data_IF_493043059300
#
_entry.id   IF_493043059300
#
_cell.length_a   1.000
_cell.length_b   1.000
_cell.length_c   1.000
_cell.angle_alpha   90.00
_cell.angle_beta   90.00
_cell.angle_gamma   90.00
#
_symmetry.space_group_name_H-M   'P 1'
#
loop_
_entity.id
_entity.type
_entity.pdbx_description
1 polymer ?
#
# COMPACT_ATOMS: atom_id res chain seq x y z
N UNK A 1 -51.56 -26.26 19.44
CA UNK A 1 -50.56 -27.24 19.34
C UNK A 1 -50.03 -27.65 17.95
N UNK A 2 -48.90 -26.72 17.38
CA UNK A 2 -47.63 -27.19 16.81
C UNK A 2 -46.19 -26.27 17.05
N UNK A 3 -45.46 -27.49 17.25
CA UNK A 3 -44.25 -27.12 17.30
C UNK A 3 -43.37 -26.45 16.76
N UNK A 4 -42.86 -25.65 15.98
CA UNK A 4 -41.43 -25.73 15.08
C UNK A 4 -40.40 -25.74 16.09
N UNK A 5 -39.45 -26.12 15.81
CA UNK A 5 -38.17 -26.71 16.40
C UNK A 5 -37.30 -25.72 15.55
N UNK A 6 -36.32 -24.67 15.95
CA UNK A 6 -35.68 -23.95 15.26
C UNK A 6 -34.31 -24.55 15.60
N UNK A 7 -34.02 -25.04 14.65
CA UNK A 7 -32.31 -26.09 14.74
C UNK A 7 -31.58 -25.13 15.23
N UNK A 8 -31.16 -24.67 16.16
CA UNK A 8 -29.63 -24.11 16.43
C UNK A 8 -28.61 -25.11 15.94
N UNK A 9 -28.14 -24.65 14.79
CA UNK A 9 -26.40 -24.71 14.07
C UNK A 9 -25.61 -23.45 14.41
N UNK A 10 -25.07 -24.19 15.85
CA UNK A 10 -23.76 -23.39 16.49
C UNK A 10 -22.95 -23.50 15.13
N UNK A 11 -22.33 -22.40 14.45
CA UNK A 11 -21.09 -22.05 13.67
C UNK A 11 -19.94 -22.49 14.50
N UNK A 12 -19.44 -23.33 14.68
CA UNK A 12 -18.02 -23.56 15.07
C UNK A 12 -17.17 -22.26 14.53
N UNK A 13 -16.79 -21.49 14.80
CA UNK A 13 -15.52 -20.45 14.27
C UNK A 13 -14.16 -21.56 14.16
N UNK A 14 -14.02 -22.22 13.20
CA UNK A 14 -12.75 -22.93 12.76
C UNK A 14 -11.53 -21.70 13.37
N UNK A 15 -11.19 -21.25 14.61
CA UNK A 15 -10.12 -20.35 14.30
C UNK A 15 -8.68 -21.14 14.34
N UNK A 16 -8.24 -21.18 12.68
CA UNK A 16 -6.88 -21.42 12.36
C UNK A 16 -6.04 -20.51 12.63
N UNK A 17 -5.65 -20.96 13.73
CA UNK A 17 -4.08 -20.85 14.46
C UNK A 17 -2.83 -20.75 13.62
N UNK A 18 -2.99 -20.30 12.37
CA UNK A 18 -1.23 -20.24 11.59
C UNK A 18 -0.34 -19.08 12.55
N UNK A 19 0.11 -20.03 13.62
CA UNK A 19 1.19 -19.97 13.75
C UNK A 19 2.41 -20.05 13.29
N UNK A 20 2.78 -18.91 12.61
CA UNK A 20 3.97 -19.06 11.61
C UNK A 20 5.04 -19.94 12.45
N UNK A 21 5.24 -21.12 12.92
CA UNK A 21 6.77 -21.61 13.44
C UNK A 21 8.54 -21.30 12.71
N UNK A 22 8.53 -19.96 12.48
CA UNK A 22 9.65 -20.16 12.36
C UNK A 22 10.69 -20.73 12.32
N UNK A 23 10.89 -21.88 11.74
CA UNK A 23 11.99 -23.15 12.14
C UNK A 23 13.30 -22.63 11.40
N UNK A 24 14.82 -22.78 12.20
CA UNK A 24 15.67 -22.21 11.90
C UNK A 24 16.20 -22.47 10.40
N UNK A 25 15.81 -22.01 9.60
CA UNK A 25 15.89 -22.05 8.53
C UNK A 25 18.01 -22.61 7.97
N UNK A 26 18.15 -23.90 7.81
CA UNK A 26 19.58 -24.12 7.93
C UNK A 26 19.62 -24.12 5.82
N UNK A 27 20.81 -23.39 5.83
CA UNK A 27 21.62 -23.51 4.51
C UNK A 27 22.65 -24.44 4.84
N UNK A 28 22.67 -25.24 3.94
CA UNK A 28 23.54 -26.40 3.38
C UNK A 28 24.60 -25.98 2.46
N UNK A 29 25.34 -25.31 2.60
CA UNK A 29 26.47 -25.02 1.73
C UNK A 29 26.93 -26.38 0.96
N UNK A 30 26.41 -26.76 0.05
CA UNK A 30 26.75 -27.88 -0.97
C UNK A 30 27.55 -27.35 -2.16
N UNK A 31 28.84 -27.23 -1.80
CA UNK A 31 29.62 -27.07 -2.34
C UNK A 31 31.17 -28.27 -2.29
N UNK A 32 30.92 -29.43 -3.20
CA UNK A 32 31.74 -30.33 -3.43
C UNK A 32 33.26 -30.12 -2.87
N UNK A 33 33.89 -29.77 -2.15
CA UNK A 33 35.16 -29.53 -1.59
C UNK A 33 36.31 -30.94 -2.14
N UNK A 34 36.92 -30.45 -3.68
CA UNK A 34 38.30 -31.15 -4.05
C UNK A 34 39.33 -30.85 -3.02
N UNK A 35 40.26 -31.82 -2.31
CA UNK A 35 41.53 -31.56 -1.60
C UNK A 35 41.73 -30.52 -2.06
N UNK A 36 42.34 -29.20 -1.78
CA UNK A 36 43.50 -28.59 -2.45
C UNK A 36 44.36 -28.20 -1.10
N UNK A 37 45.47 -28.42 -1.19
CA UNK A 37 46.96 -28.30 -0.22
C UNK A 37 46.88 -26.60 -0.02
N UNK A 38 47.28 -26.75 0.95
CA UNK A 38 47.25 -24.94 1.41
C UNK A 38 48.81 -24.91 1.24
N UNK A 39 48.88 -24.01 -0.03
CA UNK A 39 50.35 -23.07 0.10
C UNK A 39 49.46 -21.12 0.44
N UNK A 40 50.64 -20.75 1.39
CA UNK A 40 50.43 -19.32 1.72
C UNK A 40 51.24 -18.75 0.35
N UNK A 41 50.44 -17.99 -0.40
CA UNK A 41 50.25 -17.30 -1.69
C UNK A 41 50.18 -15.53 -0.72
N UNK A 42 51.86 -15.06 0.05
CA UNK A 42 51.42 -13.44 0.02
C UNK A 42 50.80 -13.05 -1.73
N UNK A 43 49.40 -12.50 -1.12
CA UNK A 43 49.22 -11.69 -2.58
C UNK A 43 49.47 -10.05 -2.38
N UNK A 44 50.12 -9.65 -2.40
CA UNK A 44 50.56 -8.03 -2.40
C UNK A 44 49.99 -7.53 -3.53
N UNK A 45 48.30 -7.53 -3.14
CA UNK A 45 47.63 -6.85 -4.13
C UNK A 45 48.13 -5.51 -4.50
N UNK A 46 48.92 -4.94 -5.58
CA UNK A 46 48.81 -3.48 -5.90
C UNK A 46 47.75 -3.24 -6.03
N UNK A 47 47.56 -1.89 -4.27
CA UNK A 47 46.44 -1.12 -4.35
C UNK A 47 46.37 0.34 -5.76
N UNK A 48 46.11 -0.41 -6.61
CA UNK A 48 45.53 1.18 -7.24
C UNK A 48 44.64 1.77 -6.88
N UNK A 49 44.56 2.51 -6.75
CA UNK A 49 43.63 3.44 -6.10
C UNK A 49 42.14 3.87 -5.86
N UNK A 50 41.65 2.63 -5.72
CA UNK A 50 40.33 2.82 -5.34
C UNK A 50 39.74 3.65 -4.38
N UNK A 51 39.16 4.41 -4.86
CA UNK A 51 38.55 5.85 -4.30
C UNK A 51 37.87 5.07 -2.67
N UNK A 52 37.69 6.06 -1.78
CA UNK A 52 37.44 5.22 0.03
C UNK A 52 36.08 4.52 -0.22
N UNK A 53 35.08 5.33 -1.36
CA UNK A 53 33.90 4.55 -1.66
C UNK A 53 33.75 3.04 -2.13
N UNK A 54 34.69 2.54 -3.15
CA UNK A 54 34.94 1.18 -3.61
C UNK A 54 35.51 0.36 -2.60
N UNK A 55 36.37 1.12 -1.79
CA UNK A 55 36.85 -0.38 -0.67
C UNK A 55 35.99 0.05 0.41
N UNK A 56 35.35 0.58 1.19
CA UNK A 56 34.12 0.45 1.98
C UNK A 56 33.09 -0.35 1.37
N UNK A 57 32.65 -0.38 0.11
CA UNK A 57 32.04 -1.03 -0.48
C UNK A 57 32.34 -2.23 -1.22
N UNK A 58 33.79 -2.64 -1.17
CA UNK A 58 34.24 -4.12 -1.07
C UNK A 58 34.11 -4.53 0.19
N UNK A 59 34.50 -3.87 1.37
CA UNK A 59 34.57 -4.58 2.84
C UNK A 59 33.29 -5.02 3.32
N UNK A 60 32.36 -3.81 2.65
CA UNK A 60 30.81 -3.86 3.07
C UNK A 60 30.16 -5.36 2.83
N UNK A 61 30.26 -5.64 0.91
CA UNK A 61 30.32 -6.80 0.32
C UNK A 61 31.01 -7.89 1.02
N UNK A 62 32.42 -8.23 1.45
CA UNK A 62 32.52 -9.20 2.30
C UNK A 62 32.24 -9.30 3.61
N UNK A 63 31.70 -8.07 3.91
CA UNK A 63 30.85 -9.20 5.63
C UNK A 63 29.61 -9.23 5.32
N UNK A 64 29.02 -9.21 3.97
CA UNK A 64 27.40 -9.65 3.97
C UNK A 64 27.25 -10.54 2.97
N UNK A 65 28.34 -11.41 2.43
CA UNK A 65 28.11 -12.68 1.68
C UNK A 65 27.69 -13.58 2.16
N UNK A 66 28.29 -13.96 3.54
CA UNK A 66 28.21 -14.95 4.18
C UNK A 66 26.54 -15.70 4.17
N UNK A 67 26.48 -17.10 4.52
CA UNK A 67 25.33 -18.17 4.05
C UNK A 67 24.54 -17.66 5.20
N UNK A 68 25.06 -17.03 6.54
CA UNK A 68 23.77 -16.85 7.93
C UNK A 68 23.11 -15.55 7.43
N UNK A 69 23.94 -14.28 6.88
CA UNK A 69 23.35 -12.94 6.40
C UNK A 69 22.57 -13.65 5.05
N UNK A 70 22.72 -14.47 4.71
CA UNK A 70 21.57 -14.79 3.34
C UNK A 70 20.23 -15.35 4.07
N UNK A 71 20.30 -16.63 4.79
CA UNK A 71 19.49 -16.81 5.73
C UNK A 71 18.53 -16.14 6.41
N UNK A 72 19.54 -15.17 6.94
CA UNK A 72 18.67 -14.13 7.86
C UNK A 72 17.87 -13.23 7.07
N UNK A 73 17.71 -12.94 5.87
CA UNK A 73 17.18 -12.04 5.02
C UNK A 73 16.15 -13.05 3.96
N UNK A 74 16.36 -13.83 3.67
CA UNK A 74 15.23 -14.40 3.31
C UNK A 74 13.68 -14.78 3.42
N UNK A 75 13.52 -14.52 4.73
CA UNK A 75 11.98 -14.09 5.42
C UNK A 75 11.53 -12.84 4.52
N UNK A 76 12.04 -11.64 4.72
CA UNK A 76 12.40 -10.61 4.46
C UNK A 76 11.28 -10.73 3.17
N UNK A 77 12.29 -10.89 2.44
CA UNK A 77 12.12 -11.39 0.74
C UNK A 77 10.93 -12.02 0.19
N UNK A 78 10.41 -13.32 1.01
CA UNK A 78 9.21 -13.92 1.01
C UNK A 78 8.37 -12.90 1.45
N UNK A 79 8.26 -12.80 2.44
CA UNK A 79 7.47 -11.34 2.83
C UNK A 79 6.57 -10.72 2.10
N UNK A 80 7.89 -9.96 1.90
CA UNK A 80 7.67 -8.56 0.48
C UNK A 80 7.30 -9.34 -0.37
N UNK A 81 7.57 -10.58 -1.20
CA UNK A 81 6.77 -10.73 -2.20
C UNK A 81 5.29 -11.17 -1.99
N UNK A 82 5.12 -12.04 -1.34
CA UNK A 82 3.86 -12.62 -0.84
C UNK A 82 2.50 -11.27 -0.68
N UNK A 83 3.21 -9.72 0.02
CA UNK A 83 2.52 -8.89 0.14
C UNK A 83 2.70 -7.99 -1.41
N UNK A 84 3.39 -7.80 -1.81
CA UNK A 84 3.01 -7.83 -3.51
C UNK A 84 2.13 -8.37 -4.40
N UNK A 85 2.61 -9.95 -3.90
CA UNK A 85 1.21 -10.73 -5.05
C UNK A 85 -0.02 -10.41 -4.33
N UNK A 86 -0.48 -10.20 -2.98
CA UNK A 86 -1.74 -9.79 -2.19
C UNK A 86 -1.58 -8.23 -2.66
N UNK A 87 -1.45 -7.59 -3.06
CA UNK A 87 -1.90 -6.19 -3.59
C UNK A 87 -1.87 -6.60 -4.69
N UNK A 88 -1.16 -7.41 -5.93
CA UNK A 88 -1.21 -7.31 -7.02
C UNK A 88 -2.90 -7.94 -7.24
N UNK A 89 -3.09 -9.20 -6.75
CA UNK A 89 -4.51 -9.88 -6.61
C UNK A 89 -5.51 -8.84 -6.24
N UNK A 90 -5.59 -8.46 -5.43
CA UNK A 90 -6.61 -7.43 -4.69
C UNK A 90 -7.01 -6.33 -6.04
N UNK A 91 -5.86 -6.14 -6.48
CA UNK A 91 -6.20 -4.81 -8.38
C UNK A 91 -6.84 -5.94 -9.05
N UNK A 92 -6.55 -6.80 -9.15
CA UNK A 92 -7.14 -7.48 -10.44
C UNK A 92 -8.76 -8.53 -10.17
N UNK A 93 -9.46 -8.10 -8.97
CA UNK A 93 -10.55 -9.35 -8.61
C UNK A 93 -10.74 -10.62 -9.12
N UNK A 94 -8.99 -11.53 -9.61
CA UNK A 94 -8.65 -12.61 -9.66
C UNK A 94 -8.59 -12.97 -8.73
N UNK A 95 -9.25 -13.62 -8.20
CA UNK A 95 -8.88 -14.10 -6.60
C UNK A 95 -8.69 -15.84 -6.84
N UNK A 96 -8.82 -16.35 -7.88
CA UNK A 96 -8.84 -17.65 -8.57
C UNK A 96 -7.67 -18.28 -8.58
N UNK A 97 -6.64 -17.69 -8.97
CA UNK A 97 -5.13 -18.23 -9.30
C UNK A 97 -4.24 -17.38 -8.36
N UNK A 98 -4.23 -17.29 -6.95
CA UNK A 98 -3.41 -16.62 -6.13
C UNK A 98 -2.20 -17.81 -5.66
N UNK A 99 -0.92 -17.55 -6.60
CA UNK A 99 0.15 -18.15 -6.67
C UNK A 99 0.94 -17.51 -5.24
N UNK A 100 1.08 -18.23 -4.40
CA UNK A 100 1.72 -18.36 -2.75
C UNK A 100 2.90 -18.16 -3.27
N UNK A 101 4.18 -17.50 -2.71
CA UNK A 101 4.97 -18.08 -3.22
C UNK A 101 5.41 -19.14 -2.61
N UNK A 102 6.15 -20.47 -3.42
CA UNK A 102 5.97 -21.74 -2.87
C UNK A 102 7.52 -21.68 -1.83
N UNK A 103 6.93 -22.40 -0.82
CA UNK A 103 8.15 -22.27 0.17
C UNK A 103 8.43 -23.77 0.33
N UNK A 104 9.53 -24.70 0.57
CA UNK A 104 9.80 -25.72 0.00
C UNK A 104 10.54 -25.77 1.33
N UNK A 105 11.08 -24.53 2.13
CA UNK A 105 11.99 -25.36 3.73
C UNK A 105 13.44 -25.24 2.92
N UNK A 106 13.85 -25.03 1.93
CA UNK A 106 15.10 -24.11 1.34
C UNK A 106 15.24 -23.30 1.21
N UNK A 107 15.83 -22.01 2.26
CA UNK A 107 16.25 -21.18 2.19
C UNK A 107 16.83 -20.48 0.99
N UNK A 108 17.58 -21.24 -0.34
CA UNK A 108 18.14 -20.80 -1.57
C UNK A 108 17.22 -21.05 -2.96
N UNK A 109 16.21 -22.16 -2.31
CA UNK A 109 15.37 -22.33 -3.30
C UNK A 109 14.08 -20.93 -3.08
N UNK A 110 13.51 -20.62 -1.97
CA UNK A 110 12.65 -20.03 -1.51
C UNK A 110 13.16 -18.15 -1.26
N UNK A 111 14.70 -17.95 -1.26
CA UNK A 111 14.53 -16.80 -1.94
C UNK A 111 14.52 -16.50 -3.18
N UNK A 112 15.24 -17.74 -4.27
CA UNK A 112 14.80 -17.38 -5.50
C UNK A 112 13.15 -17.76 -6.04
N UNK A 113 12.48 -18.07 -5.30
CA UNK A 113 10.98 -18.11 -5.40
C UNK A 113 10.85 -16.67 -4.91
N UNK A 114 11.21 -16.20 -4.48
CA UNK A 114 10.80 -14.68 -3.51
C UNK A 114 11.22 -13.64 -4.63
N UNK A 115 12.38 -13.74 -5.18
CA UNK A 115 12.96 -12.68 -6.47
C UNK A 115 12.51 -13.42 -7.34
N UNK A 116 11.72 -14.35 -7.84
CA UNK A 116 11.56 -14.50 -9.26
C UNK A 116 9.42 -14.00 -9.09
N UNK A 117 9.35 -13.78 -8.16
CA UNK A 117 8.09 -13.07 -8.04
C UNK A 117 8.23 -11.15 -7.90
N UNK A 118 9.31 -11.14 -7.49
CA UNK A 118 9.93 -9.23 -7.49
C UNK A 118 10.29 -9.18 -8.99
N UNK A 119 10.37 -10.31 -9.63
CA UNK A 119 10.70 -9.87 -11.35
C UNK A 119 9.58 -10.22 -11.97
N UNK A 120 8.21 -10.39 -11.71
CA UNK A 120 6.83 -10.71 -12.26
C UNK A 120 6.69 -9.49 -12.78
N UNK A 121 6.59 -9.41 -13.92
CA UNK A 121 5.75 -8.42 -15.78
C UNK A 121 5.17 -8.08 -14.89
N UNK A 122 4.17 -8.34 -13.90
CA UNK A 122 2.72 -7.51 -13.33
C UNK A 122 3.32 -6.24 -12.78
N UNK A 123 4.39 -6.69 -11.86
CA UNK A 123 4.60 -5.60 -10.99
C UNK A 123 5.30 -4.54 -12.04
N UNK A 124 5.51 -4.27 -12.91
CA UNK A 124 5.94 -3.76 -13.60
C UNK A 124 4.85 -2.65 -14.58
N UNK A 125 3.79 -3.77 -14.89
CA UNK A 125 2.40 -3.01 -15.62
C UNK A 125 1.71 -2.20 -14.39
N UNK A 126 2.06 -2.76 -13.49
CA UNK A 126 1.21 -1.82 -12.50
C UNK A 126 2.03 -0.84 -11.34
N UNK A 127 2.82 -0.43 -11.56
CA UNK A 127 4.07 0.60 -11.33
C UNK A 127 3.41 1.96 -10.58
N UNK A 128 2.38 2.14 -11.66
CA UNK A 128 2.18 3.44 -11.46
C UNK A 128 0.56 3.57 -10.46
N UNK A 129 0.19 1.70 -10.29
CA UNK A 129 -1.03 2.23 -9.48
C UNK A 129 -0.78 1.41 -7.76
N UNK A 130 0.45 0.73 -7.65
CA UNK A 130 1.07 0.26 -6.85
C UNK A 130 1.72 1.52 -5.80
N UNK A 131 1.82 1.39 -4.07
CA UNK A 131 2.29 2.44 -3.34
C UNK A 131 3.55 2.90 -3.49
N UNK A 132 3.87 4.06 -3.56
CA UNK A 132 5.81 4.20 -3.83
C UNK A 132 6.50 3.25 -2.80
N UNK A 133 6.00 2.90 -1.94
CA UNK A 133 6.79 1.84 -0.62
C UNK A 133 6.73 1.01 -1.04
N UNK A 134 6.02 -0.06 -2.12
CA UNK A 134 6.56 -1.37 -2.36
C UNK A 134 7.58 -1.01 -3.71
N UNK A 135 7.87 0.15 -4.58
CA UNK A 135 8.63 0.51 -5.50
C UNK A 135 10.46 0.59 -4.37
N UNK A 136 10.01 1.48 -2.71
CA UNK A 136 11.60 1.91 -2.46
C UNK A 136 11.75 0.61 -1.62
N UNK A 137 10.80 -0.20 -1.10
CA UNK A 137 10.99 -1.78 -0.51
C UNK A 137 11.72 -2.89 -1.20
N UNK A 138 11.32 -2.54 -2.65
CA UNK A 138 12.09 -3.84 -4.18
C UNK A 138 13.49 -2.49 -4.11
N UNK A 139 13.87 -1.30 -4.18
CA UNK A 139 14.88 -0.73 -4.46
C UNK A 139 15.64 -1.22 -3.03
N UNK A 140 15.38 -0.96 -1.94
CA UNK A 140 16.03 -1.40 -1.02
C UNK A 140 16.64 -2.81 -1.23
N UNK A 141 15.95 -3.56 -1.23
CA UNK A 141 16.22 -5.25 -1.01
C UNK A 141 17.08 -5.43 -2.54
N UNK A 142 16.96 -5.11 -3.61
CA UNK A 142 17.99 -4.68 -4.69
C UNK A 142 19.14 -4.65 -4.39
N UNK A 143 19.45 -3.18 -3.89
CA UNK A 143 20.94 -3.09 -3.23
C UNK A 143 21.37 -3.72 -2.25
N UNK A 144 20.52 -4.41 -1.13
CA UNK A 144 20.69 -5.69 -0.17
C UNK A 144 21.31 -6.46 -0.89
N UNK A 145 20.50 -7.07 -2.24
CA UNK A 145 20.96 -8.20 -2.80
C UNK A 145 22.37 -8.15 -3.71
N UNK A 146 22.82 -6.90 -4.12
CA UNK A 146 23.82 -6.50 -4.54
C UNK A 146 24.77 -6.65 -3.56
N UNK A 147 24.47 -6.36 -2.34
CA UNK A 147 25.97 -6.36 -1.08
C UNK A 147 25.97 -7.73 -1.19
N UNK A 148 25.25 -8.61 -0.80
CA UNK A 148 25.04 -9.98 -0.52
C UNK A 148 25.79 -11.12 -1.48
N UNK A 149 25.96 -10.18 -2.73
CA UNK A 149 26.34 -10.96 -4.12
C UNK A 149 25.38 -12.25 -4.45
N UNK A 150 24.24 -11.86 -4.56
CA UNK A 150 23.23 -12.95 -4.43
C UNK A 150 23.16 -12.77 -6.30
N UNK A 151 22.88 -13.93 -6.77
CA UNK A 151 22.38 -13.57 -8.51
C UNK A 151 20.90 -13.39 -8.88
N UNK A 152 20.25 -13.17 -10.10
CA UNK A 152 19.14 -12.85 -10.33
C UNK A 152 18.86 -11.73 -9.75
N UNK A 153 18.81 -10.78 -9.44
CA UNK A 153 18.42 -9.72 -8.54
C UNK A 153 18.88 -8.58 -9.93
N UNK A 154 19.19 -8.57 -10.77
CA UNK A 154 19.49 -7.52 -11.77
C UNK A 154 18.56 -8.29 -13.34
N UNK A 155 18.31 -9.10 -13.02
CA UNK A 155 17.54 -9.75 -14.41
C UNK A 155 15.81 -9.23 -14.38
N UNK A 156 15.25 -9.36 -15.63
CA UNK A 156 13.84 -9.05 -15.68
C UNK A 156 13.43 -7.98 -15.98
N UNK A 157 11.89 -7.67 -15.61
CA UNK A 157 11.66 -6.25 -15.23
C UNK A 157 12.35 -5.30 -14.04
N UNK A 158 13.03 -5.91 -12.77
CA UNK A 158 13.44 -5.45 -11.89
C UNK A 158 14.13 -4.25 -12.15
N UNK A 159 14.95 -3.87 -12.88
CA UNK A 159 15.74 -2.83 -12.83
C UNK A 159 15.07 -1.83 -13.43
N UNK A 160 13.90 -2.08 -14.43
CA UNK A 160 13.29 -0.91 -14.84
C UNK A 160 12.26 -0.39 -13.34
N UNK A 161 11.60 -0.92 -12.64
CA UNK A 161 10.83 -1.03 -11.39
C UNK A 161 11.60 0.11 -10.82
N UNK A 162 13.00 -0.59 -10.45
CA UNK A 162 13.63 0.39 -9.08
C UNK A 162 14.50 1.58 -9.85
N UNK A 163 15.16 2.01 -10.76
CA UNK A 163 15.99 2.45 -11.40
C UNK A 163 15.92 3.89 -11.13
N UNK A 164 14.31 4.18 -11.21
CA UNK A 164 14.03 5.62 -10.92
C UNK A 164 13.56 6.12 -9.91
N UNK A 165 13.23 4.88 -8.69
CA UNK A 165 13.59 5.25 -7.27
C UNK A 165 15.11 4.96 -6.55
N UNK A 166 15.96 4.24 -7.33
CA UNK A 166 17.14 4.48 -6.92
C UNK A 166 18.09 5.67 -7.19
N UNK A 167 17.65 6.40 -8.43
CA UNK A 167 18.11 7.27 -8.89
C UNK A 167 17.48 8.77 -7.72
N UNK A 168 15.98 8.54 -7.72
CA UNK A 168 15.55 10.07 -7.13
C UNK A 168 16.02 9.90 -5.66
N UNK A 169 15.76 8.58 -4.92
CA UNK A 169 16.52 8.23 -3.54
C UNK A 169 18.11 7.92 -3.26
N UNK A 170 19.04 7.99 -4.06
CA UNK A 170 20.22 7.52 -4.09
C UNK A 170 20.80 8.36 -2.60
N UNK A 171 20.44 9.75 -2.22
CA UNK A 171 21.20 10.01 -0.86
C UNK A 171 20.35 9.44 0.23
N UNK A 172 19.30 8.85 0.20
CA UNK A 172 18.14 8.37 1.19
C UNK A 172 18.85 6.47 1.71
N UNK A 173 19.07 5.94 0.55
CA UNK A 173 19.04 4.46 0.27
C UNK A 173 20.30 4.13 0.93
N UNK A 174 21.05 3.75 2.18
CA UNK A 174 21.99 3.12 2.53
C UNK A 174 22.64 2.29 1.87
N UNK A 175 24.50 2.77 1.58
CA UNK A 175 25.36 1.61 1.22
C UNK A 175 25.89 0.93 2.05
N UNK A 176 25.69 0.89 3.55
CA UNK A 176 26.33 0.26 4.36
C UNK A 176 25.39 -0.91 5.20
N UNK A 177 25.36 -2.19 5.08
CA UNK A 177 24.69 -3.15 5.31
C UNK A 177 23.84 -2.91 6.31
N UNK A 178 24.32 -2.59 7.46
CA UNK A 178 23.49 -2.41 8.52
C UNK A 178 22.84 -1.25 8.59
N UNK A 179 22.78 -0.04 8.80
CA UNK A 179 22.20 1.04 7.73
C UNK A 179 20.99 0.55 7.14
N UNK A 180 21.69 -0.05 6.12
CA UNK A 180 20.49 -0.56 4.76
C UNK A 180 19.31 -1.27 5.96
N UNK A 181 19.38 -2.76 6.21
CA UNK A 181 18.80 -3.19 7.11
C UNK A 181 17.82 -2.94 8.08
N UNK A 182 18.46 -1.89 8.98
CA UNK A 182 17.55 -0.90 9.82
C UNK A 182 16.52 0.06 8.91
N UNK A 183 16.94 0.16 7.24
CA UNK A 183 16.07 0.94 6.88
C UNK A 183 14.83 0.07 6.35
N UNK A 184 15.38 -1.12 5.53
CA UNK A 184 14.23 -1.89 5.35
C UNK A 184 13.20 -2.68 6.09
N UNK A 185 13.97 -2.72 7.73
CA UNK A 185 13.00 -2.94 8.62
C UNK A 185 12.08 -2.22 8.89
N UNK A 186 12.57 -0.59 9.48
CA UNK A 186 11.65 0.59 9.33
C UNK A 186 10.77 0.94 8.19
N UNK A 187 11.01 0.94 6.81
CA UNK A 187 9.79 0.85 5.79
C UNK A 187 8.99 -0.67 6.13
N UNK A 188 9.52 -1.80 6.30
CA UNK A 188 8.29 -3.03 6.81
C UNK A 188 7.39 -2.62 7.74
N UNK A 189 8.33 -2.19 9.06
CA UNK A 189 6.89 -1.55 10.53
C UNK A 189 6.47 -0.37 9.64
N UNK A 190 6.62 0.38 9.24
CA UNK A 190 5.68 1.85 8.83
C UNK A 190 4.39 1.51 7.89
N UNK A 191 4.82 0.87 6.91
CA UNK A 191 4.11 0.85 5.29
C UNK A 191 3.14 -0.87 5.47
N UNK A 192 3.92 -1.94 6.23
CA UNK A 192 3.38 -3.19 5.90
C UNK A 192 2.66 -3.60 7.25
N UNK A 193 3.81 -3.44 8.62
CA UNK A 193 3.30 -4.58 9.31
C UNK A 193 2.12 -3.37 10.79
N UNK A 194 2.37 -2.13 10.68
CA UNK A 194 1.66 -1.49 11.13
C UNK A 194 0.32 -1.15 10.59
N UNK A 195 0.25 -1.14 9.45
CA UNK A 195 -1.16 -1.22 8.53
C UNK A 195 -1.62 -2.31 8.98
N UNK A 196 -1.08 -3.75 8.75
CA UNK A 196 -1.68 -5.23 9.42
C UNK A 196 -2.43 -5.08 10.32
N UNK A 197 -1.66 -4.33 11.43
CA UNK A 197 -2.39 -4.12 12.70
C UNK A 197 -3.73 -3.63 12.62
N UNK A 198 -3.52 -2.44 12.03
CA UNK A 198 -4.25 -1.62 11.78
C UNK A 198 -5.99 -2.33 11.38
N UNK A 199 -5.90 -3.51 10.01
CA UNK A 199 -6.71 -4.27 9.92
C UNK A 199 -7.39 -4.76 10.74
N UNK A 200 -6.66 -5.03 11.95
CA UNK A 200 -7.20 -6.13 12.46
C UNK A 200 -8.20 -5.09 13.73
N UNK A 201 -8.27 -3.57 13.98
CA UNK A 201 -8.94 -3.37 15.07
C UNK A 201 -10.29 -2.35 14.51
N UNK A 202 -10.93 -2.61 15.29
CA UNK A 202 -12.29 -1.75 14.78
C UNK A 202 -12.18 -0.67 14.66
N UNK A 203 -12.77 0.14 14.03
CA UNK A 203 -12.81 1.95 13.93
C UNK A 203 -14.09 1.96 14.30
N UNK A 204 -13.83 3.36 15.46
CA UNK A 204 -15.03 4.09 15.23
C UNK A 204 -14.59 5.59 14.78
N UNK A 205 -15.33 6.77 14.72
CA UNK A 205 -14.95 8.24 14.22
C UNK A 205 -13.38 8.51 14.58
N UNK A 206 -13.35 8.25 16.50
CA UNK A 206 -12.55 8.65 17.50
C UNK A 206 -10.86 7.75 17.02
N UNK A 207 -11.24 6.81 16.24
CA UNK A 207 -10.18 6.20 15.71
C UNK A 207 -9.71 6.42 14.62
N UNK A 208 -10.47 6.75 13.76
CA UNK A 208 -10.35 7.18 12.86
C UNK A 208 -9.58 8.59 12.66
N UNK A 209 -10.03 9.09 13.36
CA UNK A 209 -9.37 10.89 13.44
C UNK A 209 -7.95 10.46 14.42
N UNK A 210 -7.77 9.86 15.17
CA UNK A 210 -6.66 9.63 15.96
C UNK A 210 -5.67 8.81 14.46
N UNK A 211 -6.14 8.00 13.85
CA UNK A 211 -5.31 7.21 12.95
C UNK A 211 -4.91 8.63 11.37
N UNK A 212 -5.65 9.59 11.69
CA UNK A 212 -5.37 10.34 10.60
C UNK A 212 -4.21 11.24 11.31
N UNK A 213 -4.40 11.97 12.38
CA UNK A 213 -3.69 12.93 13.17
C UNK A 213 -2.19 12.37 13.26
N UNK A 214 -2.23 10.53 13.35
CA UNK A 214 -0.89 10.36 14.45
C UNK A 214 -0.20 8.98 13.35
N UNK A 215 -0.91 8.68 12.20
CA UNK A 215 -0.29 7.67 11.41
C UNK A 215 0.82 7.85 10.74
N UNK A 216 1.89 6.52 10.45
CA UNK A 216 3.22 6.84 10.32
C UNK A 216 3.46 7.27 8.61
N UNK A 217 2.02 7.42 8.08
CA UNK A 217 1.98 7.42 6.29
C UNK A 217 2.45 8.61 6.20
N UNK A 218 1.23 9.28 6.24
CA UNK A 218 0.79 10.89 6.11
C UNK A 218 -0.35 11.17 7.36
N UNK A 219 0.28 12.10 7.75
CA UNK A 219 -0.24 12.51 9.07
C UNK A 219 -1.37 14.24 8.18
N UNK A 220 -2.81 14.24 8.47
CA UNK A 220 -3.25 15.40 8.44
C UNK A 220 -3.37 16.04 9.72
N UNK A 221 -4.22 17.11 9.42
CA UNK A 221 -4.28 18.18 10.63
C UNK A 221 -5.94 19.02 10.20
N UNK A 222 -6.54 19.26 11.31
CA UNK A 222 -8.18 19.51 11.22
C UNK A 222 -7.95 21.23 10.88
N UNK A 223 -7.07 21.71 10.90
CA UNK A 223 -6.88 23.22 11.17
C UNK A 223 -6.16 23.63 9.87
N UNK A 224 -5.63 22.53 8.73
CA UNK A 224 -4.96 22.58 7.57
C UNK A 224 -5.67 24.06 6.34
N UNK A 225 -6.37 23.67 6.39
CA UNK A 225 -7.84 24.67 5.61
C UNK A 225 -8.70 25.25 6.75
N UNK A 226 -9.03 26.48 6.31
CA UNK A 226 -9.58 27.13 7.78
C UNK A 226 -11.21 27.15 7.18
N UNK A 227 -11.85 26.87 7.95
CA UNK A 227 -13.54 26.69 8.07
C UNK A 227 -13.89 28.27 7.64
N UNK A 228 -13.96 28.57 6.05
CA UNK A 228 -14.75 29.61 5.94
C UNK A 228 -15.89 28.96 4.47
N UNK A 229 -16.73 29.92 3.91
CA UNK A 229 -17.30 29.32 3.16
C UNK A 229 -17.26 29.00 1.74
N UNK A 230 -15.83 29.58 1.23
CA UNK A 230 -15.26 29.05 0.18
C UNK A 230 -14.77 27.32 0.45
N UNK A 231 -13.76 27.10 1.44
CA UNK A 231 -13.76 25.63 1.30
C UNK A 231 -14.91 25.16 2.03
N UNK A 232 -15.70 25.48 2.74
CA UNK A 232 -17.07 24.63 2.83
C UNK A 232 -17.83 24.10 1.21
N UNK A 233 -18.03 25.42 0.41
CA UNK A 233 -18.44 25.37 -0.86
C UNK A 233 -17.23 24.10 -1.74
N UNK A 234 -16.20 23.91 -1.37
CA UNK A 234 -15.20 22.78 -2.34
C UNK A 234 -15.51 21.95 -1.61
N UNK A 235 -16.13 21.73 -0.66
CA UNK A 235 -16.55 20.05 -0.08
C UNK A 235 -17.91 19.88 -0.55
N UNK A 236 -19.12 20.76 -0.19
CA UNK A 236 -20.45 20.51 -0.95
C UNK A 236 -20.80 20.07 -2.41
N UNK A 237 -20.48 21.03 -3.08
CA UNK A 237 -19.57 20.72 -4.57
C UNK A 237 -19.06 19.12 -4.68
N UNK A 238 -18.16 18.96 -4.67
CA UNK A 238 -18.27 17.46 -5.01
C UNK A 238 -18.73 16.43 -3.98
N UNK A 239 -19.47 16.47 -3.04
CA UNK A 239 -20.43 15.65 -2.48
C UNK A 239 -21.85 15.59 -3.45
N UNK A 240 -22.57 16.60 -3.81
CA UNK A 240 -23.42 16.70 -4.61
C UNK A 240 -23.25 15.93 -5.92
N UNK A 241 -22.18 16.47 -6.44
CA UNK A 241 -22.08 15.68 -7.84
C UNK A 241 -21.90 14.16 -7.78
N UNK A 242 -21.33 13.92 -6.17
CA UNK A 242 -21.36 12.20 -5.99
C UNK A 242 -22.37 11.70 -6.30
N UNK A 243 -23.22 12.30 -5.19
CA UNK A 243 -24.83 12.14 -4.84
C UNK A 243 -25.69 11.99 -6.14
N UNK A 244 -25.47 13.07 -7.25
CA UNK A 244 -26.23 13.25 -8.52
C UNK A 244 -25.50 12.06 -9.38
N UNK A 245 -24.22 11.56 -9.68
CA UNK A 245 -23.78 10.51 -10.15
C UNK A 245 -24.87 9.21 -9.94
N UNK A 246 -24.16 8.99 -8.54
CA UNK A 246 -25.41 7.57 -8.29
C UNK A 246 -26.58 7.27 -8.40
N UNK A 247 -27.55 8.36 -8.53
CA UNK A 247 -28.53 8.63 -8.29
C UNK A 247 -29.22 8.44 -10.01
N UNK A 248 -27.83 8.86 -10.42
CA UNK A 248 -28.63 9.16 -12.15
C UNK A 248 -28.02 7.68 -12.51
N UNK A 249 -26.94 6.76 -11.75
CA UNK A 249 -26.38 5.80 -12.45
C UNK A 249 -27.20 4.28 -11.80
N UNK A 250 -27.52 4.33 -10.50
CA UNK A 250 -28.18 3.15 -9.62
C UNK A 250 -29.32 3.06 -9.92
N UNK A 251 -30.15 4.51 -9.68
CA UNK A 251 -31.54 4.78 -9.48
C UNK A 251 -32.52 4.94 -10.92
N UNK A 252 -31.49 5.37 -11.91
CA UNK A 252 -32.17 5.51 -13.34
C UNK A 252 -33.18 6.86 -13.25
N UNK A 253 -33.70 7.77 -12.44
CA UNK A 253 -34.28 8.44 -12.40
C UNK A 253 -34.22 9.81 -12.61
N UNK A 254 -34.93 10.13 -13.18
CA UNK A 254 -34.99 11.40 -13.71
C UNK A 254 -34.24 12.94 -13.50
N UNK A 255 -34.06 13.25 -14.79
CA UNK A 255 -33.27 14.45 -15.45
C UNK A 255 -33.48 15.77 -14.56
N UNK A 256 -33.99 16.04 -12.80
CA UNK A 256 -33.74 16.71 -12.16
C UNK A 256 -32.56 18.07 -12.71
N UNK A 257 -32.19 19.20 -13.11
CA UNK A 257 -31.60 20.00 -13.64
C UNK A 257 -31.14 20.88 -11.98
N UNK A 258 -29.95 20.33 -11.49
CA UNK A 258 -28.53 21.17 -10.80
C UNK A 258 -28.91 22.32 -10.69
N UNK A 259 -30.42 23.00 -10.42
CA UNK A 259 -30.01 24.56 -9.94
C UNK A 259 -29.27 24.52 -9.03
N UNK A 260 -28.82 26.15 -9.18
CA UNK A 260 -27.82 27.09 -8.32
C UNK A 260 -27.38 26.01 -6.89
N UNK A 261 -25.90 26.91 -6.84
CA UNK A 261 -25.76 26.62 -5.42
C UNK A 261 -26.70 27.21 -4.10
N UNK A 262 -27.03 26.53 -3.23
CA UNK A 262 -27.68 27.29 -2.18
C UNK A 262 -26.60 27.62 -1.05
N UNK A 263 -26.86 28.58 0.10
CA UNK A 263 -26.01 29.31 1.03
C UNK A 263 -25.77 27.83 1.43
N UNK A 264 -23.81 28.19 1.11
CA UNK A 264 -23.37 26.74 2.01
C UNK A 264 -22.51 27.11 3.42
N UNK A 265 -23.32 26.50 4.64
CA UNK A 265 -22.67 26.65 5.75
C UNK A 265 -22.42 25.44 6.36
N UNK A 266 -22.10 25.09 7.34
CA UNK A 266 -21.33 24.12 7.99
C UNK A 266 -22.56 23.06 8.19
N UNK A 267 -23.22 23.16 8.69
CA UNK A 267 -24.49 22.22 8.72
C UNK A 267 -24.93 21.61 7.63
N UNK A 268 -24.86 22.47 6.36
CA UNK A 268 -25.44 22.21 5.15
C UNK A 268 -24.38 21.08 4.67
N UNK A 269 -22.73 21.61 4.86
CA UNK A 269 -21.53 20.37 4.30
C UNK A 269 -22.17 18.92 4.83
N UNK A 270 -22.19 19.16 6.43
CA UNK A 270 -22.07 18.02 7.15
C UNK A 270 -23.41 17.13 6.72
N UNK A 271 -24.31 17.63 6.82
CA UNK A 271 -25.89 17.31 6.03
C UNK A 271 -25.75 16.36 4.68
N UNK A 272 -24.74 16.89 4.12
CA UNK A 272 -24.72 16.57 2.52
C UNK A 272 -23.33 15.46 2.59
N UNK A 273 -22.44 15.36 3.26
CA UNK A 273 -21.54 14.82 3.77
C UNK A 273 -22.48 13.08 4.06
N UNK A 274 -23.03 13.13 5.18
CA UNK A 274 -24.16 11.98 5.97
C UNK A 274 -25.26 11.83 4.51
N UNK A 275 -25.65 12.53 3.37
CA UNK A 275 -26.36 12.26 2.65
C UNK A 275 -25.18 11.19 1.45
N UNK A 276 -24.42 11.74 1.16
CA UNK A 276 -23.33 11.34 0.55
C UNK A 276 -23.30 9.83 0.97
N UNK A 277 -22.76 9.52 2.00
CA UNK A 277 -22.46 8.34 2.87
C UNK A 277 -23.01 7.14 2.78
N UNK A 278 -24.62 7.77 3.14
CA UNK A 278 -25.73 7.18 3.05
C UNK A 278 -25.78 6.08 1.58
N UNK A 279 -26.12 7.13 0.28
CA UNK A 279 -26.11 6.82 -1.15
C UNK A 279 -25.37 5.78 -1.67
N UNK A 280 -23.87 5.86 -1.02
CA UNK A 280 -22.85 4.87 -1.36
C UNK A 280 -22.83 3.82 -0.71
N UNK A 281 -23.15 3.05 0.53
CA UNK A 281 -22.78 2.20 1.35
C UNK A 281 -23.54 1.49 0.54
N UNK A 282 -24.58 0.97 -0.02
CA UNK A 282 -25.01 -0.07 -0.94
C UNK A 282 -23.97 -0.20 -1.87
N UNK A 283 -23.51 0.44 -2.42
CA UNK A 283 -22.18 0.73 -4.12
C UNK A 283 -21.45 -0.44 -3.05
N UNK A 284 -20.56 0.15 -2.14
CA UNK A 284 -19.73 -0.30 -1.14
C UNK A 284 -19.61 -1.83 -0.88
N UNK A 285 -21.16 -2.40 -0.34
CA UNK A 285 -21.67 -3.48 -0.38
C UNK A 285 -21.66 -4.44 -1.25
N UNK A 286 -21.75 -3.97 -2.50
CA UNK A 286 -21.95 -4.69 -3.64
C UNK A 286 -21.08 -5.66 -4.03
N UNK A 287 -21.20 -7.07 -4.07
CA UNK A 287 -20.20 -7.63 -4.29
C UNK A 287 -19.64 -7.75 -5.90
N UNK A 288 -20.79 -7.23 -6.81
CA UNK A 288 -20.50 -6.96 -8.10
C UNK A 288 -18.59 -6.35 -8.12
N UNK A 289 -18.03 -7.05 -9.60
CA UNK A 289 -16.71 -6.69 -9.75
C UNK A 289 -16.74 -5.05 -9.45
N UNK A 290 -15.92 -4.48 -9.18
CA UNK A 290 -15.18 -3.15 -8.73
C UNK A 290 -15.59 -2.79 -10.32
N UNK A 291 -16.11 -1.90 -10.91
CA UNK A 291 -16.18 -0.89 -12.30
C UNK A 291 -14.81 -0.18 -11.81
N UNK A 292 -14.57 0.06 -13.06
CA UNK A 292 -13.47 1.35 -13.07
C UNK A 292 -14.39 2.92 -12.84
N UNK A 293 -16.10 2.66 -12.90
CA UNK A 293 -16.70 3.86 -12.24
C UNK A 293 -17.40 3.72 -10.46
N UNK A 294 -17.22 2.44 -9.79
CA UNK A 294 -17.19 2.07 -8.52
C UNK A 294 -15.81 2.70 -8.00
N UNK A 295 -14.54 2.20 -8.68
CA UNK A 295 -13.62 2.45 -7.84
C UNK A 295 -13.19 4.31 -7.93
N UNK A 296 -13.71 4.31 -9.00
CA UNK A 296 -13.64 6.74 -9.05
C UNK A 296 -14.13 7.06 -7.84
N UNK A 297 -15.98 6.37 -7.89
CA UNK A 297 -16.52 7.42 -6.46
C UNK A 297 -15.99 6.73 -5.27
N UNK A 298 -15.17 5.38 -4.82
CA UNK A 298 -14.85 4.97 -3.76
C UNK A 298 -13.67 6.43 -3.68
N UNK A 299 -12.20 6.23 -4.44
CA UNK A 299 -11.46 7.25 -4.00
C UNK A 299 -12.15 8.87 -3.91
N UNK A 300 -13.14 9.27 -4.61
CA UNK A 300 -14.02 10.39 -4.55
C UNK A 300 -14.04 10.39 -3.56
N UNK A 301 -15.19 9.66 -2.25
CA UNK A 301 -15.78 9.39 -0.99
C UNK A 301 -14.66 9.62 -0.15
N UNK A 302 -13.10 8.99 -0.29
CA UNK A 302 -12.05 8.85 0.83
C UNK A 302 -11.55 10.26 0.25
N UNK A 303 -11.19 11.19 -0.77
CA UNK A 303 -10.70 12.37 -0.80
C UNK A 303 -11.97 13.50 0.01
N UNK A 304 -12.72 13.32 -0.51
CA UNK A 304 -13.99 14.13 0.29
C UNK A 304 -13.92 13.89 1.75
N UNK A 305 -13.89 12.86 1.96
CA UNK A 305 -13.81 12.79 3.75
C UNK A 305 -12.49 13.46 4.10
N UNK A 306 -11.04 13.24 3.82
CA UNK A 306 -9.67 14.06 4.34
C UNK A 306 -9.71 15.14 4.07
N UNK A 307 -10.78 15.63 3.39
CA UNK A 307 -10.83 17.30 3.26
C UNK A 307 -11.66 18.01 3.90
N UNK A 308 -13.07 17.49 3.93
CA UNK A 308 -13.68 17.57 5.22
C UNK A 308 -13.01 17.65 6.28
N UNK A 309 -12.04 16.77 7.10
CA UNK A 309 -11.49 16.39 7.72
C UNK A 309 -10.51 17.60 8.11
N UNK A 310 -9.67 17.93 7.24
CA UNK A 310 -8.36 18.95 6.74
C UNK A 310 -9.03 20.21 7.06
N UNK A 311 -10.55 20.15 7.10
CA UNK A 311 -10.89 21.62 6.85
C UNK A 311 -12.01 21.88 8.57
N UNK A 312 -11.68 20.75 9.17
CA UNK A 312 -12.10 21.00 10.57
C UNK A 312 -13.77 20.51 10.94
N UNK A 313 -14.62 19.98 9.50
CA UNK A 313 -15.82 19.38 9.79
C UNK A 313 -15.59 18.35 11.14
N UNK A 314 -16.49 18.47 11.85
CA UNK A 314 -17.16 17.15 13.13
C UNK A 314 -17.32 16.33 12.29
N UNK A 315 -18.39 15.98 11.71
CA UNK A 315 -19.08 15.13 11.18
C UNK A 315 -18.89 14.91 9.54
N UNK A 316 -17.55 14.93 9.58
CA UNK A 316 -16.30 14.20 7.91
C UNK A 316 -16.63 13.44 7.21
N UNK A 317 -17.13 12.18 8.29
CA UNK A 317 -17.78 11.13 7.65
C UNK A 317 -19.18 10.30 8.55
N UNK A 318 -19.48 9.66 7.51
CA UNK A 318 -20.75 8.68 7.67
C UNK A 318 -20.39 7.37 8.52
N UNK A 319 -20.64 7.26 9.94
CA UNK A 319 -20.33 6.45 10.90
C UNK A 319 -19.91 5.28 9.86
N UNK A 320 -21.33 4.55 9.58
CA UNK A 320 -20.88 3.11 8.85
C UNK A 320 -20.25 2.61 7.78
N UNK A 321 -20.06 3.88 7.26
CA UNK A 321 -18.96 3.32 6.03
C UNK A 321 -17.72 3.47 6.77
N UNK A 322 -17.22 3.79 7.84
CA UNK A 322 -16.15 3.95 8.75
C UNK A 322 -15.30 2.51 8.41
N UNK A 323 -15.55 1.55 8.34
CA UNK A 323 -15.23 0.13 8.26
C UNK A 323 -14.78 -0.23 6.52
N UNK A 324 -15.79 0.04 6.00
CA UNK A 324 -15.29 0.26 4.65
C UNK A 324 -14.41 1.08 3.60
N UNK A 325 -14.33 2.26 3.93
CA UNK A 325 -13.49 3.58 4.01
C UNK A 325 -12.24 3.03 4.96
N UNK A 326 -11.96 2.19 5.62
CA UNK A 326 -10.14 1.77 6.49
C UNK A 326 -10.00 0.85 5.76
N UNK A 327 -10.15 0.25 5.20
CA UNK A 327 -9.63 -0.38 3.96
C UNK A 327 -8.85 0.04 3.13
N UNK A 328 -9.68 0.96 2.34
CA UNK A 328 -9.12 1.93 1.38
C UNK A 328 -8.19 3.17 1.60
N UNK A 329 -8.23 3.39 3.08
CA UNK A 329 -7.43 4.46 3.51
C UNK A 329 -6.40 3.56 3.64
N UNK A 330 -5.92 2.49 4.73
CA UNK A 330 -5.19 1.76 4.66
C UNK A 330 -4.28 1.35 3.61
N UNK A 331 -4.85 1.23 2.67
CA UNK A 331 -4.04 0.61 1.40
C UNK A 331 -3.58 2.16 0.24
N UNK A 332 -4.45 3.21 0.50
CA UNK A 332 -4.03 4.24 -0.72
C UNK A 332 -3.61 4.92 0.19
N UNK A 333 -3.16 5.49 1.33
CA UNK A 333 -3.02 6.89 2.33
C UNK A 333 -1.58 7.48 1.60
N UNK A 334 -0.62 6.61 1.31
CA UNK A 334 0.22 7.01 0.46
C UNK A 334 0.72 7.69 -0.99
N UNK A 335 -0.60 7.58 -1.80
CA UNK A 335 -0.26 7.96 -2.97
C UNK A 335 -0.73 9.22 -3.25
N UNK A 336 0.31 10.63 -3.95
CA UNK A 336 0.25 11.79 -4.46
C UNK A 336 -1.46 12.46 -4.50
N UNK A 337 -2.04 11.40 -4.79
CA UNK A 337 -3.63 12.09 -4.92
C UNK A 337 -4.12 12.22 -3.74
N UNK A 338 -3.74 11.87 -2.89
CA UNK A 338 -4.59 12.40 -1.44
C UNK A 338 -3.04 13.54 -0.70
N UNK A 339 -2.25 14.04 -1.43
CA UNK A 339 -1.46 15.06 -1.09
C UNK A 339 -2.74 16.12 -0.88
N UNK A 340 -3.36 16.77 -0.55
CA UNK A 340 -3.62 18.28 -0.49
C UNK A 340 -2.78 19.13 -1.13
N UNK A 341 -2.50 19.92 -1.70
CA UNK A 341 -1.21 21.36 -2.08
C UNK A 341 -1.77 21.99 -0.88
N UNK A 342 -1.32 23.11 -1.24
CA UNK A 342 -1.46 25.02 -0.07
C UNK A 342 -3.20 25.17 -0.87
N UNK A 343 -3.76 24.75 -2.10
CA UNK A 343 -4.90 25.39 -2.50
C UNK A 343 -5.95 23.89 -2.71
N UNK A 344 -6.90 24.51 -1.55
CA UNK A 344 -8.18 23.07 -1.88
C UNK A 344 -8.92 23.64 -3.49
N UNK A 345 -8.97 24.55 -3.90
CA UNK A 345 -9.84 25.03 -5.24
C UNK A 345 -9.22 23.93 -6.29
N UNK A 346 -7.85 24.23 -6.17
CA UNK A 346 -7.00 23.16 -7.13
C UNK A 346 -7.59 21.40 -7.36
N UNK A 347 -7.81 21.33 -6.00
CA UNK A 347 -7.92 20.18 -6.05
C UNK A 347 -9.89 19.38 -6.30
N UNK A 348 -9.96 20.49 -6.04
CA UNK A 348 -11.70 20.52 -5.90
C UNK A 348 -12.10 20.78 -7.48
N UNK A 349 -11.49 21.09 -8.23
CA UNK A 349 -11.66 21.19 -9.71
C UNK A 349 -11.29 20.16 -10.54
N UNK A 350 -9.92 19.53 -10.20
CA UNK A 350 -9.72 18.51 -10.92
C UNK A 350 -10.72 17.14 -10.43
N UNK A 351 -11.25 16.91 -9.40
CA UNK A 351 -12.52 16.12 -8.80
C UNK A 351 -13.56 16.44 -9.56
N UNK A 352 -13.78 17.72 -9.69
CA UNK A 352 -15.45 17.85 -10.67
C UNK A 352 -15.33 17.86 -11.85
N UNK A 353 -13.72 18.03 -12.53
CA UNK A 353 -13.64 17.34 -13.55
C UNK A 353 -13.67 15.54 -14.25
N UNK A 354 -12.94 15.05 -13.23
CA UNK A 354 -12.94 13.76 -13.28
C UNK A 354 -14.60 13.24 -12.81
N UNK A 355 -15.62 13.86 -12.01
CA UNK A 355 -16.95 13.48 -11.62
C UNK A 355 -17.75 13.59 -12.93
N UNK A 356 -17.72 14.73 -13.61
CA UNK A 356 -18.04 15.01 -14.90
C UNK A 356 -17.80 14.33 -16.09
N UNK A 357 -16.34 13.78 -16.18
CA UNK A 357 -15.79 13.15 -17.06
C UNK A 357 -16.97 11.70 -17.07
N UNK A 358 -16.93 11.06 -15.82
CA UNK A 358 -17.36 9.87 -15.58
C UNK A 358 -18.94 10.04 -16.13
N UNK A 359 -19.22 11.24 -15.65
CA UNK A 359 -21.19 11.74 -15.59
C UNK A 359 -21.01 11.35 -17.81
N UNK A 360 -20.67 11.78 -18.31
CA UNK A 360 -20.09 11.67 -19.90
C UNK A 360 -20.09 10.78 -20.31
N UNK A 361 -19.28 9.97 -19.73
CA UNK A 361 -18.90 8.42 -20.57
C UNK A 361 -20.62 7.40 -20.28
N UNK A 362 -20.94 7.30 -19.44
CA UNK A 362 -22.30 7.17 -19.14
C UNK A 362 -23.72 7.04 -19.67
#
# INVERSE_FOLDING_TARGET
>A
MDNNNISNDSFELVTVDKQLAIGQLQMNDDDHATTSTSSTTTTTTTISTLNSNQVMLALSKAHYAGSSTKAAMTPIYIQFAEKLLSFIACSRQCCENYQCVEITGNGKIDLNNAINVLSCQLFQEKNDTIPPSYTLMASLLVVLSYLMGLSGFGRGCIPNIVKKTLVEKNAVIPRIGSELYTKINYCWNRYYALVDQHHKIVWDQSKMTQYLLNNGIRQFSTSKFPTNPENLRNIYIPCKMVVSVINKTILGMDGQKANTPPVVDIEAAESVIQEMGRMILPLWKSTEKATDFKKAIIISVIKITLLAFETGITNYIYNPLINYLKSDILLHLEHNCFDFKDEIDSTSKIFVQILYNLVEYL
#
